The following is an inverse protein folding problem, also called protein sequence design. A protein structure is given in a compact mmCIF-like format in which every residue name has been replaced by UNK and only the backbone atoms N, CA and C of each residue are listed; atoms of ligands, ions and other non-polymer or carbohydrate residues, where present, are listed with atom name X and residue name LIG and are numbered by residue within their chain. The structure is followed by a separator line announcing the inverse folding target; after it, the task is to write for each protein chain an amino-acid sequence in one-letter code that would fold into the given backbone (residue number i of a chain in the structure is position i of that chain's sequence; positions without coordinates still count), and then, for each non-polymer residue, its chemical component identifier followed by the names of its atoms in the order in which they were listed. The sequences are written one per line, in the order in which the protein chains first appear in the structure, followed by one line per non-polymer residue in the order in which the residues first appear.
data_IF_992697419448
#
_entry.id   IF_992697419448
#
_cell.length_a   1.000
_cell.length_b   1.000
_cell.length_c   1.000
_cell.angle_alpha   90.00
_cell.angle_beta   90.00
_cell.angle_gamma   90.00
#
_symmetry.space_group_name_H-M   'P 1'
#
loop_
_entity.id
_entity.type
_entity.pdbx_description
1 polymer ?
#
# COMPACT_ATOMS: atom_id res chain seq x y z
N UNK A 1 31.64 -31.77 -55.56
CA UNK A 1 31.22 -31.29 -54.22
C UNK A 1 30.17 -32.20 -53.44
N UNK A 2 30.01 -32.01 -52.34
CA UNK A 2 29.25 -33.34 -51.55
C UNK A 2 27.70 -33.42 -51.60
N UNK A 3 27.23 -34.83 -52.34
CA UNK A 3 26.18 -35.33 -51.31
C UNK A 3 26.18 -36.77 -51.69
N UNK A 4 25.75 -38.06 -51.10
CA UNK A 4 24.36 -37.67 -50.01
C UNK A 4 24.24 -39.19 -49.01
N UNK A 5 23.26 -39.01 -48.34
CA UNK A 5 22.56 -40.12 -47.90
C UNK A 5 22.79 -40.50 -46.37
N UNK A 6 21.89 -40.19 -45.22
CA UNK A 6 20.97 -40.68 -44.51
C UNK A 6 20.99 -42.19 -43.83
N UNK A 7 20.26 -42.43 -43.33
CA UNK A 7 19.75 -43.44 -42.17
C UNK A 7 20.34 -44.06 -41.29
N UNK A 8 19.68 -44.45 -39.62
CA UNK A 8 18.49 -45.07 -38.98
C UNK A 8 19.56 -46.11 -38.15
N UNK A 9 18.58 -46.38 -37.15
CA UNK A 9 18.94 -47.61 -36.18
C UNK A 9 20.10 -47.46 -35.16
N UNK A 10 19.88 -48.40 -33.99
CA UNK A 10 19.05 -49.15 -33.13
C UNK A 10 19.71 -49.65 -32.35
N UNK A 11 18.93 -50.49 -31.19
CA UNK A 11 19.31 -50.88 -29.72
C UNK A 11 19.92 -50.38 -28.57
N UNK A 12 18.40 -50.74 -27.39
CA UNK A 12 18.26 -51.66 -26.37
C UNK A 12 19.29 -51.74 -25.14
N UNK A 13 18.74 -51.64 -23.97
CA UNK A 13 19.03 -51.87 -22.64
C UNK A 13 20.71 -51.63 -21.99
N UNK A 14 20.83 -52.35 -21.01
CA UNK A 14 19.74 -52.63 -19.82
C UNK A 14 19.84 -51.42 -18.44
N UNK A 15 19.15 -52.03 -17.34
CA UNK A 15 19.20 -51.99 -15.79
C UNK A 15 20.04 -52.60 -15.27
N UNK A 16 20.59 -51.25 -14.15
CA UNK A 16 21.89 -52.52 -13.42
C UNK A 16 21.75 -51.09 -11.98
N UNK A 17 20.88 -51.88 -11.07
CA UNK A 17 20.79 -51.41 -9.65
C UNK A 17 22.31 -51.49 -8.55
N UNK A 18 21.83 -51.16 -7.25
CA UNK A 18 22.92 -50.38 -6.75
C UNK A 18 24.04 -51.30 -5.73
N UNK A 19 25.14 -50.52 -5.88
CA UNK A 19 26.46 -50.89 -4.94
C UNK A 19 26.40 -50.02 -3.79
N UNK A 20 26.62 -51.33 -2.61
CA UNK A 20 26.84 -51.10 -1.11
C UNK A 20 28.37 -49.96 -0.85
N UNK A 21 28.14 -49.73 -0.01
CA UNK A 21 29.43 -50.00 0.72
C UNK A 21 29.02 -49.99 2.48
N UNK A 22 29.90 -50.57 2.89
CA UNK A 22 29.68 -51.29 4.50
C UNK A 22 30.36 -50.89 5.93
N UNK A 23 30.17 -50.88 7.11
CA UNK A 23 30.48 -49.82 7.97
C UNK A 23 31.64 -50.40 9.15
N UNK A 24 32.31 -49.73 10.05
CA UNK A 24 32.99 -49.63 11.06
C UNK A 24 33.13 -48.91 12.10
N UNK A 25 33.22 -48.17 13.18
CA UNK A 25 33.51 -49.09 14.41
C UNK A 25 32.89 -48.54 15.53
N UNK A 26 32.96 -48.89 16.49
CA UNK A 26 31.88 -48.89 18.03
C UNK A 26 33.29 -48.41 19.21
N UNK A 27 33.29 -47.93 19.79
CA UNK A 27 32.56 -47.65 21.47
C UNK A 27 33.23 -47.00 22.29
N UNK A 28 33.06 -46.91 24.11
CA UNK A 28 31.59 -47.49 24.84
C UNK A 28 31.54 -46.33 25.96
N UNK A 29 30.63 -46.90 26.59
CA UNK A 29 30.21 -45.63 27.64
C UNK A 29 30.55 -46.70 28.89
N UNK A 30 30.06 -45.67 30.14
CA UNK A 30 29.34 -46.17 31.32
C UNK A 30 28.64 -45.52 31.99
N UNK A 31 27.30 -46.01 32.40
CA UNK A 31 26.43 -46.44 33.95
C UNK A 31 26.41 -45.92 34.98
N UNK A 32 25.24 -45.50 35.63
CA UNK A 32 24.71 -45.90 36.93
C UNK A 32 24.41 -44.68 37.40
N UNK A 33 23.46 -44.04 38.13
CA UNK A 33 22.60 -45.05 38.99
C UNK A 33 21.07 -44.43 39.33
N UNK A 34 20.01 -46.06 39.46
CA UNK A 34 18.42 -45.76 39.20
C UNK A 34 18.53 -44.83 41.53
N UNK A 35 17.47 -44.01 41.31
CA UNK A 35 16.51 -44.58 42.59
C UNK A 35 15.52 -43.66 42.02
N UNK A 36 14.39 -44.46 41.81
CA UNK A 36 12.70 -44.35 43.02
C UNK A 36 12.48 -43.87 44.33
N UNK A 37 12.01 -43.19 44.94
CA UNK A 37 11.41 -43.79 45.84
C UNK A 37 10.10 -42.47 46.69
N UNK A 38 8.64 -42.57 46.15
CA UNK A 38 7.48 -42.17 47.11
C UNK A 38 7.37 -40.98 48.44
N UNK A 39 6.78 -40.05 47.81
CA UNK A 39 5.24 -40.03 48.62
C UNK A 39 5.01 -39.38 49.29
N UNK A 40 3.97 -39.16 49.74
CA UNK A 40 3.28 -38.63 50.92
C UNK A 40 3.16 -37.06 50.90
N UNK A 41 2.30 -36.20 50.81
CA UNK A 41 0.41 -36.47 51.57
C UNK A 41 -0.09 -35.00 51.61
N UNK A 42 -1.06 -34.54 51.48
CA UNK A 42 -2.37 -33.95 52.15
C UNK A 42 -2.05 -33.23 52.87
N UNK A 43 -2.79 -31.88 53.07
CA UNK A 43 -2.99 -30.74 53.64
C UNK A 43 -3.50 -29.50 53.37
N UNK A 44 -4.68 -29.21 53.72
CA UNK A 44 -5.56 -28.42 53.63
C UNK A 44 -5.68 -27.05 55.03
N UNK A 45 -6.02 -25.93 54.62
CA UNK A 45 -6.79 -25.02 55.02
C UNK A 45 -6.16 -23.66 54.55
N UNK A 46 -7.47 -22.56 54.72
CA UNK A 46 -7.58 -21.34 54.83
C UNK A 46 -7.08 -20.28 55.93
N UNK A 47 -6.71 -18.92 55.16
CA UNK A 47 -6.36 -18.25 56.60
C UNK A 47 -6.02 -16.89 55.71
N UNK A 48 -6.70 -15.98 56.02
CA UNK A 48 -6.54 -14.73 55.30
C UNK A 48 -5.11 -13.67 55.18
N UNK A 49 -5.50 -12.95 54.83
CA UNK A 49 -3.64 -12.17 54.51
C UNK A 49 -3.57 -10.62 55.10
N UNK A 50 -2.41 -10.37 55.85
CA UNK A 50 -1.55 -9.93 56.77
C UNK A 50 -1.06 -8.65 55.81
N UNK A 51 -1.24 -7.30 56.41
CA UNK A 51 -0.63 -6.34 56.04
C UNK A 51 0.69 -6.03 56.33
N UNK A 52 1.40 -5.90 55.12
CA UNK A 52 3.02 -5.20 55.86
C UNK A 52 3.56 -4.34 55.14
N UNK A 53 3.88 -3.20 54.35
CA UNK A 53 5.19 -2.49 54.76
C UNK A 53 5.67 -2.22 53.22
N UNK A 54 5.81 -1.44 52.61
CA UNK A 54 7.04 -0.48 51.97
C UNK A 54 8.21 -1.27 51.60
N UNK A 55 8.06 -0.57 50.13
CA UNK A 55 9.64 0.10 49.71
C UNK A 55 8.94 0.98 48.45
N UNK A 56 9.24 2.50 48.66
CA UNK A 56 9.40 3.01 47.81
C UNK A 56 11.44 3.13 47.01
N UNK A 57 11.08 3.40 46.13
CA UNK A 57 12.04 3.51 45.23
C UNK A 57 12.04 4.13 43.85
N UNK A 58 12.81 5.23 43.81
CA UNK A 58 12.81 6.43 42.95
C UNK A 58 12.38 6.08 41.61
N UNK A 59 11.86 6.97 41.03
CA UNK A 59 11.63 7.27 39.32
C UNK A 59 12.85 8.46 39.27
N UNK A 60 13.90 7.78 38.54
CA UNK A 60 14.66 8.91 37.94
C UNK A 60 14.14 9.20 36.64
N UNK A 61 13.97 10.70 36.68
CA UNK A 61 13.89 11.37 35.56
C UNK A 61 15.15 11.46 34.39
N UNK A 62 14.59 11.17 33.19
CA UNK A 62 15.65 11.39 31.94
C UNK A 62 15.03 12.62 31.42
N UNK A 63 16.37 13.56 31.50
CA UNK A 63 15.70 15.33 30.47
C UNK A 63 16.53 14.80 29.35
N UNK A 64 16.04 15.43 28.38
CA UNK A 64 16.23 15.09 26.48
C UNK A 64 17.71 15.93 26.22
N UNK A 65 19.11 15.73 25.98
CA UNK A 65 19.75 16.21 24.41
C UNK A 65 19.91 18.03 25.18
N UNK A 66 21.70 17.84 25.07
CA UNK A 66 22.49 18.61 25.18
C UNK A 66 22.79 18.88 23.25
N UNK A 67 22.61 19.47 22.73
CA UNK A 67 22.87 20.26 21.72
C UNK A 67 24.30 20.79 21.29
N UNK A 68 25.10 19.84 20.94
CA UNK A 68 26.51 20.51 20.31
C UNK A 68 26.48 21.14 19.08
N UNK A 69 27.03 23.04 19.68
CA UNK A 69 27.27 24.10 19.05
C UNK A 69 28.81 24.71 18.70
N UNK A 70 29.57 24.28 17.92
CA UNK A 70 30.49 24.72 17.70
C UNK A 70 30.96 26.69 17.61
N UNK A 71 32.10 27.17 18.17
CA UNK A 71 32.01 28.70 18.35
C UNK A 71 32.16 29.20 17.40
N UNK A 72 31.36 30.38 17.43
CA UNK A 72 31.84 31.66 16.35
C UNK A 72 32.30 33.41 17.27
N UNK A 73 33.05 33.90 16.95
CA UNK A 73 34.20 34.79 17.67
C UNK A 73 33.35 35.66 18.58
N UNK A 74 34.12 36.16 19.47
CA UNK A 74 34.13 37.38 20.46
C UNK A 74 33.62 38.57 19.90
N UNK A 75 33.34 40.06 20.79
CA UNK A 75 33.16 40.98 20.23
C UNK A 75 32.34 42.16 21.37
N UNK A 76 32.86 42.72 22.23
CA UNK A 76 32.39 43.96 22.75
C UNK A 76 31.07 44.66 24.14
N UNK A 77 32.59 44.18 24.84
CA UNK A 77 31.65 44.82 26.68
C UNK A 77 30.78 45.93 26.01
N UNK A 78 30.00 46.20 27.08
CA UNK A 78 30.16 47.06 28.27
C UNK A 78 28.76 47.19 29.32
N UNK A 79 29.19 46.30 30.47
CA UNK A 79 28.33 47.35 31.85
C UNK A 79 27.35 48.01 31.88
N UNK A 80 26.15 47.37 32.52
CA UNK A 80 26.00 48.21 33.94
C UNK A 80 24.55 48.54 33.87
N UNK A 81 23.49 48.27 34.82
CA UNK A 81 22.72 49.11 36.03
C UNK A 81 21.21 49.09 35.08
N UNK A 82 20.60 47.99 35.28
CA UNK A 82 19.66 48.66 36.61
C UNK A 82 18.89 47.06 36.63
N UNK A 83 18.41 46.82 38.48
CA UNK A 83 17.90 45.91 38.85
C UNK A 83 16.38 46.77 39.55
N UNK A 84 15.04 46.61 38.88
CA UNK A 84 13.88 46.55 39.10
C UNK A 84 13.39 45.71 39.39
N UNK A 85 12.42 45.28 40.73
CA UNK A 85 11.82 43.78 41.67
C UNK A 85 10.60 44.31 41.56
N UNK A 86 10.01 43.06 40.76
CA UNK A 86 8.14 42.80 41.52
C UNK A 86 7.65 43.85 42.04
N UNK A 87 6.23 43.81 41.46
CA UNK A 87 5.25 43.46 42.34
C UNK A 87 3.65 42.87 41.60
N UNK A 88 3.84 42.18 42.15
CA UNK A 88 2.43 40.71 42.41
C UNK A 88 1.39 41.72 42.73
N UNK A 89 0.19 42.00 42.51
CA UNK A 89 -1.11 42.59 42.32
C UNK A 89 -2.21 41.36 41.82
N UNK A 90 -2.77 41.22 42.59
CA UNK A 90 -3.89 40.49 42.02
C UNK A 90 -5.09 41.53 41.68
N UNK A 91 -5.92 41.50 40.69
CA UNK A 91 -7.59 41.37 40.81
C UNK A 91 -8.48 41.24 39.65
N UNK A 92 -9.21 39.73 39.64
CA UNK A 92 -10.50 40.06 39.25
C UNK A 92 -11.19 41.14 38.40
N UNK A 93 -11.74 41.21 37.46
CA UNK A 93 -12.46 41.60 36.97
C UNK A 93 -13.03 41.77 35.47
N UNK A 94 -14.29 41.04 35.06
CA UNK A 94 -15.22 41.51 34.36
C UNK A 94 -15.09 41.44 32.77
N UNK A 95 -15.10 40.37 31.65
CA UNK A 95 -15.23 40.72 30.60
C UNK A 95 -16.70 41.49 30.26
N UNK A 96 -15.92 42.51 28.90
CA UNK A 96 -16.98 43.43 28.28
C UNK A 96 -17.97 42.80 27.04
N UNK A 97 -19.21 42.18 26.89
CA UNK A 97 -20.14 41.65 25.46
C UNK A 97 -19.98 42.95 24.93
N UNK A 98 -19.61 42.94 23.40
CA UNK A 98 -19.61 44.17 22.36
C UNK A 98 -20.90 43.94 21.56
N UNK A 99 -21.41 44.60 22.15
CA UNK A 99 -22.69 44.85 20.87
C UNK A 99 -22.58 44.87 19.23
N UNK A 100 -23.87 43.49 18.74
CA UNK A 100 -23.95 44.25 17.35
C UNK A 100 -24.60 45.16 17.09
N UNK A 101 -23.74 46.14 15.81
CA UNK A 101 -24.16 47.32 15.35
C UNK A 101 -24.66 47.09 13.90
N UNK A 102 -26.01 47.85 13.40
CA UNK A 102 -26.31 46.82 11.79
C UNK A 102 -25.02 47.27 10.88
N UNK A 103 -24.91 46.62 9.38
CA UNK A 103 -24.53 46.95 8.89
C UNK A 103 -25.34 48.48 8.00
N UNK A 104 -24.83 49.35 7.11
CA UNK A 104 -25.98 50.07 6.05
C UNK A 104 -25.65 49.39 4.99
N UNK A 105 -26.76 49.42 3.81
CA UNK A 105 -26.75 49.31 2.79
C UNK A 105 -26.32 50.11 1.82
N UNK A 106 -25.10 50.01 0.88
CA UNK A 106 -24.65 50.93 -0.12
C UNK A 106 -25.27 50.60 -0.99
N UNK A 107 -26.09 51.02 -1.62
CA UNK A 107 -26.09 50.92 -3.51
C UNK A 107 -24.65 51.29 -4.21
N UNK A 108 -24.30 50.40 -4.88
CA UNK A 108 -23.33 50.96 -5.94
C UNK A 108 -23.54 50.21 -6.85
N UNK A 109 -23.81 51.67 -8.29
CA UNK A 109 -23.94 51.64 -9.49
C UNK A 109 -22.79 50.83 -10.16
N UNK A 110 -23.07 50.32 -11.38
CA UNK A 110 -21.90 49.71 -12.33
C UNK A 110 -22.16 51.06 -13.24
N UNK A 111 -20.76 51.34 -13.50
CA UNK A 111 -20.14 51.83 -15.01
C UNK A 111 -20.09 50.76 -16.08
N UNK A 112 -20.63 51.16 -17.42
CA UNK A 112 -20.63 50.47 -17.79
C UNK A 112 -19.64 51.01 -19.16
N UNK A 113 -18.64 49.66 -19.05
CA UNK A 113 -17.10 50.17 -20.20
C UNK A 113 -17.35 49.69 -21.64
N UNK A 114 -17.52 49.48 -22.62
CA UNK A 114 -17.31 48.36 -23.47
C UNK A 114 -16.28 47.90 -23.61
N UNK A 115 -15.36 46.67 -23.32
CA UNK A 115 -14.29 46.48 -23.93
C UNK A 115 -14.83 45.65 -25.75
N UNK A 116 -14.12 46.09 -26.24
CA UNK A 116 -13.88 45.41 -27.68
C UNK A 116 -13.01 43.97 -28.01
N UNK A 117 -14.13 42.83 -27.77
CA UNK A 117 -13.38 41.45 -27.74
C UNK A 117 -12.98 41.36 -29.30
N UNK A 118 -11.32 41.70 -29.48
CA UNK A 118 -11.40 41.07 -30.74
C UNK A 118 -11.11 39.32 -30.82
N UNK A 119 -11.64 38.88 -32.45
CA UNK A 119 -11.97 37.61 -32.55
C UNK A 119 -10.92 36.54 -32.28
N UNK A 120 -10.55 36.07 -31.36
CA UNK A 120 -9.60 34.80 -31.16
C UNK A 120 -9.65 34.29 -32.63
N UNK A 121 -8.55 34.10 -32.91
CA UNK A 121 -7.86 32.70 -33.97
C UNK A 121 -7.98 31.60 -33.56
N UNK A 122 -8.55 30.91 -34.39
CA UNK A 122 -9.07 29.56 -34.15
C UNK A 122 -7.63 28.83 -34.24
N UNK A 123 -6.73 28.45 -32.58
CA UNK A 123 -6.25 27.50 -32.54
C UNK A 123 -7.07 26.10 -33.01
N UNK A 124 -5.99 25.06 -33.83
CA UNK A 124 -6.98 23.56 -33.71
C UNK A 124 -6.84 23.30 -33.09
N UNK A 125 -7.76 22.11 -32.50
CA UNK A 125 -7.43 21.22 -31.20
C UNK A 125 -6.35 20.34 -31.37
N UNK A 126 -5.90 20.49 -30.89
CA UNK A 126 -4.39 19.54 -30.32
C UNK A 126 -4.71 17.59 -30.35
N UNK A 127 -6.49 17.57 -30.17
CA UNK A 127 -6.65 16.21 -30.53
C UNK A 127 -7.82 15.86 -32.06
N UNK A 128 -7.21 15.44 -32.32
CA UNK A 128 -8.38 14.74 -33.84
C UNK A 128 -9.27 13.84 -33.05
N UNK A 129 -10.63 14.26 -32.69
CA UNK A 129 -11.77 13.71 -32.55
C UNK A 129 -11.69 12.07 -33.64
N UNK A 130 -11.25 10.84 -33.25
CA UNK A 130 -11.40 9.55 -34.09
C UNK A 130 -12.90 9.91 -34.61
N UNK A 131 -13.09 9.87 -36.30
CA UNK A 131 -14.20 9.71 -37.05
C UNK A 131 -14.96 8.48 -36.69
N UNK A 132 -16.27 8.74 -37.09
CA UNK A 132 -16.80 7.68 -36.26
C UNK A 132 -16.90 6.68 -37.23
N UNK A 133 -16.44 5.26 -36.70
CA UNK A 133 -16.20 3.97 -37.75
C UNK A 133 -17.26 3.29 -38.17
N UNK A 134 -17.44 3.69 -38.85
CA UNK A 134 -18.99 3.58 -40.09
C UNK A 134 -18.94 2.08 -39.70
N UNK A 135 -19.88 1.21 -39.70
CA UNK A 135 -20.05 -0.28 -38.86
C UNK A 135 -19.99 -0.67 -40.03
N UNK A 136 -19.06 -2.03 -39.57
CA UNK A 136 -18.88 -3.39 -39.79
C UNK A 136 -19.25 -3.77 -38.70
N UNK A 137 -20.78 -4.72 -38.15
CA UNK A 137 -20.70 -5.53 -36.99
C UNK A 137 -20.10 -7.23 -38.10
N UNK A 138 -18.71 -6.72 -37.75
CA UNK A 138 -18.26 -7.84 -38.18
C UNK A 138 -18.28 -8.81 -37.26
N UNK A 139 -18.41 -9.90 -36.52
CA UNK A 139 -18.26 -10.67 -35.44
C UNK A 139 -16.25 -10.76 -35.38
N UNK A 140 -15.29 -9.77 -34.60
CA UNK A 140 -14.12 -9.75 -34.46
C UNK A 140 -14.29 -10.94 -33.61
N UNK A 141 -13.33 -12.14 -34.37
CA UNK A 141 -12.95 -13.73 -33.09
C UNK A 141 -12.25 -12.48 -32.53
N UNK A 142 -12.56 -12.44 -31.18
CA UNK A 142 -11.45 -12.10 -29.88
C UNK A 142 -11.08 -13.14 -29.91
N UNK A 143 -9.92 -13.21 -30.29
CA UNK A 143 -8.61 -14.56 -29.96
C UNK A 143 -9.24 -14.42 -28.27
N UNK A 144 -9.48 -15.23 -27.53
CA UNK A 144 -9.42 -14.92 -26.18
C UNK A 144 -8.41 -14.84 -25.44
N UNK A 145 -8.41 -13.47 -24.60
CA UNK A 145 -6.91 -13.42 -23.80
C UNK A 145 -6.51 -14.57 -22.88
N UNK A 146 -5.67 -14.77 -22.98
CA UNK A 146 -5.00 -15.69 -21.72
C UNK A 146 -4.81 -14.54 -20.28
N UNK A 147 -5.75 -15.03 -19.60
CA UNK A 147 -6.33 -14.67 -18.25
C UNK A 147 -5.27 -14.51 -17.33
N UNK A 148 -5.27 -13.50 -16.58
CA UNK A 148 -4.01 -13.31 -16.01
C UNK A 148 -4.15 -12.59 -14.68
N UNK A 149 -3.10 -12.88 -13.37
CA UNK A 149 -3.32 -12.31 -12.27
C UNK A 149 -1.90 -12.42 -11.73
N UNK A 150 -1.60 -11.10 -11.14
CA UNK A 150 -0.50 -10.87 -10.60
C UNK A 150 -0.99 -10.01 -9.40
N UNK A 151 -0.52 -10.57 -8.01
CA UNK A 151 -0.84 -9.85 -7.29
C UNK A 151 0.98 -9.28 -6.40
N UNK A 152 0.92 -8.58 -5.01
CA UNK A 152 1.99 -8.35 -4.55
C UNK A 152 1.11 -7.80 -2.64
N UNK A 153 2.48 -8.08 -2.03
CA UNK A 153 2.05 -8.18 -0.34
C UNK A 153 3.01 -6.57 0.07
N UNK A 154 3.54 -6.06 -0.95
CA UNK A 154 3.95 -4.96 -0.82
C UNK A 154 5.89 -5.07 -1.07
N UNK A 155 6.60 -3.84 -1.10
CA UNK A 155 8.07 -4.02 -1.37
C UNK A 155 8.62 -3.06 -0.05
N UNK A 156 9.51 -3.81 0.77
CA UNK A 156 10.07 -3.27 1.81
C UNK A 156 10.71 -4.39 2.45
N UNK A 157 11.76 -3.70 3.64
CA UNK A 157 12.41 -5.06 4.49
C UNK A 157 11.36 -5.90 5.21
N UNK A 158 11.86 -6.98 4.86
CA UNK A 158 10.43 -8.14 5.53
C UNK A 158 11.77 -8.95 6.30
N UNK A 159 11.53 -9.16 7.98
CA UNK A 159 12.28 -9.80 8.88
C UNK A 159 12.36 -11.34 8.28
N UNK A 160 13.16 -11.96 7.99
CA UNK A 160 13.51 -13.08 7.61
C UNK A 160 12.63 -14.76 8.67
N UNK A 161 12.39 -14.19 9.52
CA UNK A 161 11.03 -14.86 10.27
C UNK A 161 9.45 -14.87 10.05
N UNK A 162 9.42 -13.80 9.05
CA UNK A 162 7.98 -13.67 8.45
C UNK A 162 8.00 -14.13 7.51
N UNK A 163 8.80 -13.86 6.34
CA UNK A 163 9.14 -14.04 4.74
C UNK A 163 8.23 -15.01 3.96
N UNK A 164 8.36 -16.25 5.03
CA UNK A 164 7.45 -17.14 4.66
C UNK A 164 6.11 -17.45 4.23
N UNK A 165 6.19 -16.71 5.46
CA UNK A 165 4.34 -16.41 5.92
C UNK A 165 3.65 -15.56 5.49
N UNK A 166 4.24 -14.52 4.98
CA UNK A 166 3.97 -13.20 3.98
C UNK A 166 3.81 -13.56 2.63
N UNK A 167 4.80 -14.83 2.15
CA UNK A 167 4.73 -15.05 0.83
C UNK A 167 3.26 -16.18 0.96
N UNK A 168 3.60 -17.12 1.56
CA UNK A 168 2.15 -17.62 1.77
C UNK A 168 0.61 -16.60 2.10
N UNK A 169 0.77 -15.83 2.60
CA UNK A 169 -0.47 -14.57 2.58
C UNK A 169 -0.63 -14.21 1.00
N UNK A 170 0.14 -13.91 0.04
CA UNK A 170 0.41 -13.51 -0.86
C UNK A 170 -0.33 -14.61 -1.94
N UNK A 171 0.39 -15.93 -2.06
CA UNK A 171 -0.39 -16.89 -2.87
C UNK A 171 -1.82 -17.37 -2.09
N UNK A 172 -2.44 -17.38 -1.08
CA UNK A 172 -3.87 -17.14 -0.59
C UNK A 172 -4.54 -15.90 -1.32
N UNK A 173 -4.30 -14.45 -1.53
CA UNK A 173 -4.77 -13.73 -2.38
C UNK A 173 -4.72 -13.96 -3.57
N UNK A 174 -3.61 -14.51 -4.09
CA UNK A 174 -4.02 -15.23 -5.49
C UNK A 174 -4.89 -16.15 -6.07
N UNK A 175 -5.08 -17.45 -4.62
CA UNK A 175 -6.07 -18.43 -4.82
C UNK A 175 -7.24 -17.44 -5.01
N UNK A 176 -7.64 -16.70 -4.02
CA UNK A 176 -8.70 -16.10 -3.69
C UNK A 176 -9.41 -15.23 -4.79
N UNK A 177 -8.46 -14.71 -5.87
CA UNK A 177 -8.50 -13.71 -6.67
C UNK A 177 -8.70 -14.70 -8.04
N UNK A 178 -7.95 -15.25 -8.34
CA UNK A 178 -8.21 -16.68 -9.72
C UNK A 178 -9.32 -17.26 -9.61
N UNK A 179 -9.67 -17.92 -8.40
CA UNK A 179 -10.71 -18.10 -8.57
C UNK A 179 -12.49 -17.47 -8.98
N UNK A 180 -11.57 -16.02 -8.91
CA UNK A 180 -12.96 -15.19 -9.41
C UNK A 180 -12.80 -14.71 -10.67
N UNK A 181 -11.57 -15.06 -11.34
CA UNK A 181 -11.21 -14.66 -12.70
C UNK A 181 -12.24 -14.58 -13.80
N UNK A 182 -13.07 -15.67 -13.41
CA UNK A 182 -14.25 -15.80 -14.86
C UNK A 182 -15.70 -14.79 -14.13
N UNK A 183 -15.36 -14.06 -13.30
CA UNK A 183 -16.11 -13.18 -13.06
C UNK A 183 -16.22 -11.66 -13.63
N UNK A 184 -14.87 -11.86 -14.04
CA UNK A 184 -13.61 -10.57 -15.08
C UNK A 184 -12.30 -10.15 -13.95
N UNK A 185 -11.86 -9.45 -14.72
CA UNK A 185 -10.83 -8.63 -14.60
C UNK A 185 -11.01 -8.24 -13.14
N UNK A 186 -11.55 -7.18 -12.49
CA UNK A 186 -12.06 -6.11 -11.72
C UNK A 186 -12.17 -6.92 -10.37
N UNK A 187 -13.25 -7.85 -10.76
CA UNK A 187 -14.10 -8.98 -9.62
C UNK A 187 -12.49 -9.76 -9.18
N UNK A 188 -11.36 -10.55 -9.78
CA UNK A 188 -10.26 -10.98 -9.50
C UNK A 188 -9.40 -9.96 -8.57
N UNK A 189 -9.24 -9.05 -9.11
CA UNK A 189 -8.09 -7.98 -8.89
C UNK A 189 -8.72 -7.82 -7.22
N UNK A 190 -10.18 -6.81 -7.19
CA UNK A 190 -10.82 -6.67 -6.01
C UNK A 190 -11.00 -8.13 -4.91
N UNK A 191 -11.03 -8.98 -5.28
CA UNK A 191 -10.78 -10.33 -4.37
C UNK A 191 -9.77 -10.78 -4.08
N UNK A 192 -8.59 -10.49 -4.68
CA UNK A 192 -7.31 -10.81 -4.14
C UNK A 192 -7.16 -9.36 -2.66
N UNK A 193 -7.64 -8.43 -3.53
CA UNK A 193 -7.15 -7.33 -2.31
C UNK A 193 -7.57 -7.76 -1.11
N UNK A 194 -9.54 -7.50 -1.16
CA UNK A 194 -10.08 -7.86 -0.03
C UNK A 194 -9.48 -9.06 0.51
N UNK A 195 -8.95 -10.48 0.03
CA UNK A 195 -8.38 -11.54 1.12
C UNK A 195 -6.99 -10.94 1.81
N UNK A 196 -6.04 -9.70 1.28
CA UNK A 196 -5.41 -9.28 1.93
C UNK A 196 -5.47 -7.64 2.72
N UNK A 197 -6.90 -7.79 2.32
CA UNK A 197 -6.98 -6.65 4.15
C UNK A 197 -7.81 -7.75 4.97
N UNK A 198 -7.72 -8.90 4.83
CA UNK A 198 -8.21 -9.67 5.91
C UNK A 198 -6.84 -10.64 6.54
N UNK A 199 -5.61 -10.19 5.84
CA UNK A 199 -4.42 -10.68 6.32
C UNK A 199 -3.63 -9.93 7.41
N UNK A 200 -3.50 -9.95 8.90
CA UNK A 200 -3.00 -9.10 9.90
C UNK A 200 -1.54 -9.02 9.36
N UNK A 201 -0.73 -9.73 8.53
CA UNK A 201 0.58 -9.77 8.27
C UNK A 201 1.03 -8.73 7.14
N UNK A 202 0.04 -8.33 6.72
CA UNK A 202 -0.36 -7.35 5.49
C UNK A 202 -0.14 -5.96 5.58
N UNK A 203 0.24 -4.49 5.45
CA UNK A 203 -0.13 -3.33 5.37
C UNK A 203 -1.22 -3.56 4.82
N UNK A 204 -2.72 -3.56 5.16
CA UNK A 204 -3.64 -3.24 4.29
C UNK A 204 -5.12 -3.88 5.07
N UNK A 205 -5.65 -3.22 5.62
CA UNK A 205 -7.13 -3.53 6.26
C UNK A 205 -6.38 -3.94 8.16
N UNK A 206 -6.81 -5.24 8.06
CA UNK A 206 -6.48 -5.71 9.20
C UNK A 206 -4.86 -5.85 9.10
N UNK A 207 -4.12 -5.27 10.16
CA UNK A 207 -2.28 -5.19 10.67
C UNK A 207 -1.96 -3.96 9.71
N UNK A 208 -2.96 -2.96 9.37
CA UNK A 208 -2.06 -1.91 8.86
C UNK A 208 -1.39 -1.13 9.57
N UNK A 209 -0.19 -0.44 9.44
CA UNK A 209 0.33 0.06 9.80
C UNK A 209 0.00 1.51 10.78
N UNK A 210 0.50 2.03 11.86
CA UNK A 210 0.34 3.57 12.66
C UNK A 210 0.19 4.57 12.35
N UNK A 211 -0.49 5.55 12.40
CA UNK A 211 0.16 6.87 12.00
C UNK A 211 0.86 7.62 13.29
N UNK A 212 0.58 8.99 13.26
CA UNK A 212 2.25 9.36 14.85
C UNK A 212 0.89 9.37 15.73
N UNK A 213 -0.38 9.66 15.95
CA UNK A 213 -0.85 9.83 16.65
C UNK A 213 -1.42 7.98 17.56
N UNK A 214 -1.00 6.91 16.68
CA UNK A 214 -1.14 5.45 17.13
C UNK A 214 -2.69 4.70 16.38
N UNK A 215 -3.21 5.80 15.20
CA UNK A 215 -4.51 5.07 14.72
C UNK A 215 -4.48 4.50 13.77
N UNK A 216 -5.17 4.00 13.28
CA UNK A 216 -4.84 3.55 11.73
C UNK A 216 -5.35 4.47 10.82
N UNK A 217 -4.79 4.49 9.89
CA UNK A 217 -5.64 5.27 8.57
C UNK A 217 -5.83 4.57 7.51
N UNK A 218 -6.28 4.26 6.61
CA UNK A 218 -6.44 3.05 5.56
C UNK A 218 -6.89 4.11 3.55
N UNK A 219 -6.31 3.59 3.45
CA UNK A 219 -6.15 4.20 1.64
C UNK A 219 -6.78 3.08 0.88
N UNK A 220 -7.87 3.17 -0.75
CA UNK A 220 -7.70 1.89 -1.08
C UNK A 220 -7.73 2.98 -2.53
N UNK A 221 -7.73 1.97 -3.57
CA UNK A 221 -8.12 2.56 -5.11
C UNK A 221 -8.83 1.31 -5.71
N UNK A 222 -9.19 1.57 -6.97
CA UNK A 222 -9.73 0.72 -8.15
C UNK A 222 -9.51 1.19 -9.54
N UNK A 223 -9.05 0.62 -10.52
CA UNK A 223 -9.66 1.78 -12.11
C UNK A 223 -9.84 -0.29 -12.98
N UNK A 224 -10.60 -0.13 -13.54
CA UNK A 224 -10.96 -0.47 -14.99
C UNK A 224 -10.25 0.09 -16.53
N UNK A 225 -9.91 -0.92 -17.06
CA UNK A 225 -9.33 -0.60 -18.33
C UNK A 225 -9.99 -0.31 -19.53
N UNK A 226 -11.07 -0.77 -19.29
CA UNK A 226 -12.45 -0.65 -20.34
C UNK A 226 -12.65 0.69 -20.68
N UNK A 227 -13.48 1.13 -19.82
CA UNK A 227 -14.34 2.55 -19.58
C UNK A 227 -13.13 3.74 -19.02
N UNK A 228 -12.02 3.20 -18.69
CA UNK A 228 -10.95 3.95 -17.38
C UNK A 228 -11.68 4.80 -16.44
N UNK A 229 -12.76 3.56 -16.13
CA UNK A 229 -13.70 3.96 -14.41
C UNK A 229 -12.79 3.96 -13.29
N UNK A 230 -12.64 4.53 -12.44
CA UNK A 230 -11.75 4.35 -11.61
C UNK A 230 -12.70 5.25 -10.02
N UNK A 231 -12.09 4.63 -8.86
CA UNK A 231 -12.48 4.62 -7.63
C UNK A 231 -11.45 4.88 -6.43
N UNK A 232 -11.77 5.86 -5.38
CA UNK A 232 -10.75 5.59 -4.68
C UNK A 232 -11.29 6.45 -3.68
N UNK A 233 -10.66 5.54 -2.14
CA UNK A 233 -10.83 5.87 -1.13
C UNK A 233 -9.95 6.46 -0.34
N UNK A 234 -9.20 7.26 0.82
CA UNK A 234 -8.42 7.67 1.86
C UNK A 234 -8.48 8.24 2.93
N UNK A 235 -7.73 7.70 3.72
CA UNK A 235 -7.97 8.23 5.35
C UNK A 235 -9.27 7.60 6.25
N UNK A 236 -9.50 6.72 5.89
CA UNK A 236 -10.73 5.86 6.46
C UNK A 236 -10.53 5.08 7.46
N UNK A 237 -11.24 4.93 8.41
CA UNK A 237 -10.82 4.27 10.27
C UNK A 237 -11.75 3.24 10.69
N UNK A 238 -13.08 3.27 9.47
CA UNK A 238 -14.07 2.98 10.20
C UNK A 238 -14.72 1.92 9.61
N UNK A 239 -14.14 1.85 8.11
CA UNK A 239 -14.65 1.17 6.59
C UNK A 239 -13.55 -0.66 6.69
N UNK A 240 -14.51 -1.58 6.96
CA UNK A 240 -13.65 -2.94 7.20
C UNK A 240 -12.97 -3.46 6.15
N UNK A 241 -13.67 -3.01 5.05
CA UNK A 241 -12.62 -3.49 3.45
C UNK A 241 -12.46 -2.11 2.71
N UNK A 242 -11.57 -1.30 2.49
CA UNK A 242 -11.33 0.22 1.94
C UNK A 242 -11.72 -0.20 0.54
N UNK A 243 -11.30 -1.52 0.10
CA UNK A 243 -11.04 -1.72 -1.43
C UNK A 243 -12.74 -2.02 -2.05
N UNK A 244 -13.32 -1.98 -1.23
CA UNK A 244 -15.41 -2.14 -1.33
C UNK A 244 -15.74 -0.38 -1.48
N UNK A 245 -15.21 0.29 -0.64
CA UNK A 245 -15.26 1.29 -0.78
C UNK A 245 -15.02 2.12 -1.98
N UNK A 246 -13.68 1.93 -2.70
CA UNK A 246 -13.37 2.18 -3.66
C UNK A 246 -13.96 2.15 -5.03
N UNK A 247 -14.41 0.47 -4.91
CA UNK A 247 -15.22 0.17 -5.89
C UNK A 247 -16.84 0.66 -5.91
N UNK A 248 -17.71 1.12 -4.78
CA UNK A 248 -18.47 2.43 -4.67
C UNK A 248 -18.21 3.25 -5.21
N UNK A 249 -17.38 3.92 -5.12
CA UNK A 249 -16.79 5.21 -5.47
C UNK A 249 -17.15 4.87 -7.03
N UNK A 250 -16.31 4.32 -7.79
CA UNK A 250 -16.18 3.74 -9.44
C UNK A 250 -17.34 2.92 -9.60
N UNK A 251 -18.39 2.73 -9.01
CA UNK A 251 -19.52 2.42 -9.70
C UNK A 251 -20.94 3.51 -9.22
N UNK A 252 -20.89 4.41 -8.51
CA UNK A 252 -21.65 5.83 -8.38
C UNK A 252 -21.20 6.67 -9.65
N UNK A 253 -19.88 6.88 -9.87
CA UNK A 253 -19.83 7.36 -11.31
C UNK A 253 -19.52 9.03 -10.66
N UNK A 254 -20.10 9.42 -9.97
CA UNK A 254 -20.18 10.69 -9.73
C UNK A 254 -18.97 11.74 -9.62
N UNK A 255 -18.01 10.79 -8.80
CA UNK A 255 -16.63 11.04 -7.91
C UNK A 255 -15.78 9.81 -8.66
N UNK A 256 -14.54 10.68 -8.38
CA UNK A 256 -13.55 9.30 -8.36
C UNK A 256 -12.74 9.56 -7.00
N UNK A 257 -12.68 10.23 -6.36
CA UNK A 257 -12.05 10.07 -4.78
C UNK A 257 -12.73 10.85 -3.67
N UNK A 258 -13.20 9.96 -2.71
CA UNK A 258 -13.39 10.48 -1.43
C UNK A 258 -12.26 10.21 -0.13
N UNK A 259 -12.31 10.87 0.61
CA UNK A 259 -11.74 11.29 1.70
C UNK A 259 -12.07 11.06 3.21
N UNK A 260 -11.86 10.68 4.63
CA UNK A 260 -12.06 10.90 6.10
C UNK A 260 -13.39 10.53 5.83
N UNK A 261 -13.99 11.40 6.68
CA UNK A 261 -15.25 11.50 7.00
C UNK A 261 -16.21 11.32 5.89
N UNK A 262 -15.98 12.11 5.16
CA UNK A 262 -17.05 12.07 4.01
C UNK A 262 -17.20 10.75 3.11
N UNK A 263 -15.92 9.87 2.89
CA UNK A 263 -15.61 8.92 2.23
C UNK A 263 -16.51 7.57 3.22
N UNK A 264 -16.23 7.76 5.10
CA UNK A 264 -17.00 7.19 5.64
C UNK A 264 -18.39 7.64 6.00
N UNK A 265 -19.28 8.42 5.38
CA UNK A 265 -21.03 8.57 5.42
C UNK A 265 -21.04 7.71 3.91
N UNK A 266 -20.79 8.15 3.21
CA UNK A 266 -20.62 7.68 1.90
C UNK A 266 -20.96 6.31 1.99
N UNK A 267 -19.82 5.32 2.40
CA UNK A 267 -19.69 4.07 2.62
C UNK A 267 -21.08 3.55 3.41
N UNK A 268 -21.54 4.40 4.42
CA UNK A 268 -22.98 4.17 5.59
C UNK A 268 -23.65 4.25 4.44
N UNK A 269 -24.35 4.66 3.47
CA UNK A 269 -25.25 5.47 2.63
C UNK A 269 -25.25 4.40 1.62
N UNK A 270 -24.29 3.64 1.36
CA UNK A 270 -23.79 2.04 0.26
C UNK A 270 -24.33 1.24 1.27
N UNK A 271 -24.30 1.34 2.28
CA UNK A 271 -24.85 -0.26 2.89
C UNK A 271 -23.40 -0.98 2.78
N UNK A 272 -22.45 -0.16 3.01
CA UNK A 272 -21.05 -0.94 3.12
C UNK A 272 -20.61 -1.55 4.89
N UNK A 273 -19.67 -2.41 4.89
CA UNK A 273 -19.21 -3.10 6.33
C UNK A 273 -18.55 -2.03 7.22
N UNK A 274 -19.20 -1.29 8.09
CA UNK A 274 -18.62 -0.79 8.98
C UNK A 274 -17.98 -1.18 10.18
N UNK A 275 -16.75 -0.95 10.69
CA UNK A 275 -15.76 -2.00 12.16
C UNK A 275 -15.66 -0.68 12.39
N UNK A 276 -15.42 -1.24 14.16
CA UNK A 276 -14.56 -0.51 15.16
C UNK A 276 -13.02 -0.75 14.67
N UNK A 277 -12.25 0.54 14.62
CA UNK A 277 -11.05 1.03 14.17
C UNK A 277 -10.18 -0.09 15.07
N UNK A 278 -11.04 -0.55 15.90
CA UNK A 278 -9.50 -1.42 17.09
C UNK A 278 -8.92 -2.99 16.00
N UNK A 279 -10.55 -3.00 15.29
CA UNK A 279 -9.60 -4.39 14.61
C UNK A 279 -8.39 -4.61 13.57
N UNK A 280 -8.18 -3.47 13.17
CA UNK A 280 -7.15 -2.98 12.44
C UNK A 280 -5.72 -3.07 13.19
N UNK A 281 -5.56 -3.06 14.92
CA UNK A 281 -4.59 -3.38 15.14
C UNK A 281 -4.53 -5.16 15.83
N UNK A 282 -3.44 -5.45 15.51
CA UNK A 282 -3.32 -6.54 15.96
C UNK A 282 -2.27 -6.77 16.56
N UNK A 283 -1.08 -6.61 16.53
CA UNK A 283 0.20 -6.40 17.32
C UNK A 283 0.66 -4.97 16.43
N UNK A 284 0.95 -4.14 17.93
CA UNK A 284 0.89 -2.77 17.84
C UNK A 284 2.05 -2.47 17.36
N UNK A 285 3.32 -3.29 18.38
CA UNK A 285 4.70 -3.35 18.03
C UNK A 285 5.56 -3.57 16.65
N UNK A 286 4.65 -4.44 16.29
CA UNK A 286 4.72 -5.60 14.60
C UNK A 286 4.68 -4.09 13.79
N UNK A 287 2.94 -3.68 13.90
CA UNK A 287 2.97 -2.43 13.35
C UNK A 287 3.61 -1.39 12.89
N UNK A 288 3.88 -0.99 14.21
CA UNK A 288 5.30 0.03 14.35
C UNK A 288 6.54 -0.22 14.22
N UNK A 289 7.06 -1.71 13.71
CA UNK A 289 8.42 -2.10 12.78
C UNK A 289 8.28 -2.45 11.27
N UNK A 290 6.71 -2.17 10.62
CA UNK A 290 6.59 -2.50 9.38
C UNK A 290 7.29 -0.83 8.85
N UNK A 291 9.30 -1.19 8.44
CA UNK A 291 8.98 0.42 8.11
C UNK A 291 9.52 -0.33 6.45
N UNK A 292 9.36 0.34 6.08
CA UNK A 292 8.71 0.35 4.32
C UNK A 292 7.42 0.79 3.58
N UNK A 293 6.86 0.98 2.70
CA UNK A 293 5.77 1.15 2.26
C UNK A 293 5.19 -0.27 1.65
N UNK A 294 4.75 -1.12 2.81
CA UNK A 294 4.35 -1.98 2.32
C UNK A 294 2.60 -1.42 1.65
N UNK A 295 2.08 -2.29 0.90
CA UNK A 295 1.06 -1.44 0.03
C UNK A 295 0.48 -3.19 -0.45
N UNK A 296 -0.82 -3.34 -0.75
CA UNK A 296 -0.97 -4.61 -1.36
C UNK A 296 -1.93 -4.42 -2.17
N UNK A 297 -1.66 -5.17 -3.67
CA UNK A 297 -1.89 -5.08 -4.91
C UNK A 297 -2.49 -6.16 -5.61
N UNK A 298 -3.35 -5.72 -6.97
CA UNK A 298 -3.40 -6.98 -7.55
C UNK A 298 -3.50 -6.08 -8.83
N UNK A 299 -3.17 -7.17 -10.05
CA UNK A 299 -3.27 -6.40 -11.54
C UNK A 299 -3.91 -7.54 -11.97
N UNK A 300 -4.72 -7.41 -12.78
CA UNK A 300 -5.73 -8.78 -13.74
C UNK A 300 -6.01 -8.27 -15.22
N UNK A 301 -5.94 -9.70 -15.84
CA UNK A 301 -6.57 -9.76 -16.98
C UNK A 301 -7.20 -10.96 -17.15
N UNK A 302 -8.77 -10.57 -17.95
CA UNK A 302 -9.57 -11.51 -17.97
C UNK A 302 -9.74 -12.10 -19.64
N UNK A 303 -10.33 -13.01 -19.70
CA UNK A 303 -10.78 -13.96 -20.71
C UNK A 303 -11.08 -13.08 -22.27
N UNK A 304 -11.82 -11.83 -21.65
CA UNK A 304 -12.22 -10.74 -22.91
C UNK A 304 -11.04 -9.89 -23.18
N UNK A 305 -10.02 -9.86 -22.36
CA UNK A 305 -8.94 -9.23 -22.88
C UNK A 305 -8.81 -7.82 -21.55
N UNK A 306 -9.86 -7.56 -20.72
CA UNK A 306 -10.04 -6.43 -20.10
C UNK A 306 -8.94 -6.49 -19.17
N UNK A 307 -8.56 -5.38 -18.84
CA UNK A 307 -7.57 -5.28 -17.62
C UNK A 307 -7.92 -4.25 -16.35
N UNK A 308 -7.70 -4.44 -15.33
CA UNK A 308 -7.95 -4.39 -13.75
C UNK A 308 -6.83 -4.14 -12.92
N UNK A 309 -7.27 -3.16 -12.23
CA UNK A 309 -5.95 -2.83 -11.56
C UNK A 309 -7.04 -2.60 -9.72
N UNK A 310 -6.65 -3.36 -8.64
CA UNK A 310 -6.74 -2.68 -7.43
C UNK A 310 -5.80 -2.55 -6.19
N UNK A 311 -5.89 -1.60 -5.10
CA UNK A 311 -4.90 -1.44 -4.45
C UNK A 311 -5.33 -1.43 -2.97
N UNK A 312 -4.95 -1.40 -1.84
CA UNK A 312 -5.09 -1.10 -0.83
C UNK A 312 -3.56 -0.91 0.29
N UNK A 313 -3.69 -0.17 1.23
CA UNK A 313 -2.05 0.25 2.09
C UNK A 313 -3.15 1.19 3.53
N UNK A 314 -2.10 0.46 4.61
CA UNK A 314 -2.16 0.99 6.00
C UNK A 314 -1.25 2.74 5.66
N UNK A 315 -0.78 2.77 4.66
CA UNK A 315 0.18 3.86 4.67
C UNK A 315 1.51 3.44 5.18
N UNK A 316 2.43 4.41 5.52
CA UNK A 316 3.38 4.56 6.31
C UNK A 316 3.59 4.97 7.92
N UNK A 317 4.72 3.98 8.33
CA UNK A 317 4.53 3.91 9.74
C UNK A 317 4.80 5.65 10.30
N UNK A 318 4.33 6.03 11.35
CA UNK A 318 4.49 6.91 11.87
C UNK A 318 3.89 8.47 11.20
N UNK A 319 3.05 8.19 9.89
CA UNK A 319 2.55 9.03 9.19
C UNK A 319 2.13 10.05 9.84
N UNK A 320 2.25 11.18 9.19
CA UNK A 320 1.07 12.30 9.54
C UNK A 320 -0.80 11.78 9.83
N UNK A 321 -1.14 12.20 10.48
CA UNK A 321 -2.56 11.90 10.45
C UNK A 321 -3.54 13.00 8.86
N UNK A 322 -4.02 11.81 8.46
CA UNK A 322 -4.60 12.85 6.80
C UNK A 322 -3.36 12.46 5.92
N UNK A 323 -2.41 12.22 6.19
CA UNK A 323 -1.81 11.65 5.01
C UNK A 323 -2.18 11.00 3.58
N UNK A 324 -2.40 10.86 2.58
CA UNK A 324 -2.33 10.42 1.84
C UNK A 324 -1.60 9.99 0.79
N UNK A 325 -1.32 8.52 0.26
CA UNK A 325 0.07 8.08 -0.49
C UNK A 325 -0.57 8.11 -1.70
N UNK A 326 -0.14 7.34 -2.46
CA UNK A 326 0.17 6.95 -3.83
C UNK A 326 -1.33 5.99 -4.29
N UNK A 327 -1.45 5.44 -3.16
CA UNK A 327 -2.19 4.01 -3.37
C UNK A 327 -3.61 4.55 -3.82
N UNK A 328 -4.98 5.46 -3.82
CA UNK A 328 -5.73 5.93 -3.98
C UNK A 328 -6.08 6.76 -4.85
N UNK A 329 -4.71 6.80 -5.75
CA UNK A 329 -4.70 8.21 -7.09
C UNK A 329 -4.23 7.55 -8.04
N UNK A 330 -4.90 7.47 -9.28
CA UNK A 330 -4.74 7.10 -10.70
C UNK A 330 -4.02 7.37 -11.41
N UNK A 331 -2.90 7.13 -11.17
CA UNK A 331 -1.64 7.54 -12.04
C UNK A 331 -0.66 7.66 -11.68
N UNK A 332 -0.89 7.10 -9.85
CA UNK A 332 0.72 7.50 -9.10
C UNK A 332 0.83 6.01 -8.68
N UNK A 333 0.21 5.17 -7.72
CA UNK A 333 0.56 4.19 -7.54
C UNK A 333 -0.68 3.17 -8.27
N UNK A 334 -1.91 3.15 -8.90
CA UNK A 334 -2.26 2.36 -9.97
C UNK A 334 -2.67 2.77 -11.25
N UNK A 335 -2.88 1.89 -12.35
CA UNK A 335 -3.80 2.54 -13.14
C UNK A 335 -4.05 1.49 -14.53
N UNK A 336 -4.87 1.26 -14.62
CA UNK A 336 -5.30 0.08 -16.28
C UNK A 336 -6.26 1.10 -17.45
N UNK A 337 -5.61 0.55 -18.36
CA UNK A 337 -5.85 0.42 -19.38
C UNK A 337 -5.61 -0.54 -20.51
N UNK A 338 -7.09 -1.06 -20.50
CA UNK A 338 -7.20 -2.16 -22.05
C UNK A 338 -6.15 -2.05 -22.97
N UNK A 339 -6.07 -0.90 -23.59
CA UNK A 339 -5.19 -0.29 -24.96
C UNK A 339 -3.52 -0.63 -24.79
N UNK A 340 -3.21 -1.16 -23.07
CA UNK A 340 -1.81 -1.17 -23.13
C UNK A 340 -1.29 -1.72 -22.18
N UNK A 341 -2.12 -1.55 -21.02
CA UNK A 341 -1.73 -2.51 -19.73
C UNK A 341 -2.01 -1.82 -18.58
N UNK A 342 -2.58 -2.54 -17.43
CA UNK A 342 -2.23 -2.04 -16.07
C UNK A 342 -1.50 -2.37 -14.97
N UNK A 343 -1.27 -1.31 -14.20
CA UNK A 343 0.22 -1.39 -12.99
C UNK A 343 -0.33 -0.84 -12.25
N UNK A 344 0.38 -1.60 -10.73
CA UNK A 344 0.40 -1.51 -9.21
C UNK A 344 1.56 -1.45 -8.63
N UNK A 345 1.40 -0.15 -8.07
CA UNK A 345 2.46 0.44 -7.39
C UNK A 345 2.91 -0.01 -5.66
N UNK A 346 4.29 0.09 -4.97
CA UNK A 346 4.29 -0.32 -3.81
C UNK A 346 5.57 0.61 -3.14
N UNK A 347 5.82 0.90 -2.21
CA UNK A 347 7.22 2.06 -1.95
C UNK A 347 6.60 3.37 -1.55
N UNK A 348 7.79 3.94 -1.52
CA UNK A 348 7.54 5.55 -0.93
C UNK A 348 6.32 6.42 -1.59
N UNK A 349 5.16 6.23 -1.17
CA UNK A 349 4.05 6.95 -2.32
C UNK A 349 4.30 8.68 -2.91
N UNK A 350 4.61 9.47 -1.71
CA UNK A 350 5.43 10.75 -2.25
C UNK A 350 5.86 10.27 -3.61
N UNK A 351 7.15 9.32 -4.05
CA UNK A 351 7.74 9.65 -4.84
C UNK A 351 7.02 8.86 -6.07
N UNK A 352 6.01 8.30 -5.87
CA UNK A 352 5.10 7.69 -7.25
C UNK A 352 4.24 8.39 -7.17
N UNK A 353 3.97 9.55 -6.31
CA UNK A 353 2.71 10.76 -6.55
C UNK A 353 3.49 11.76 -7.83
N UNK A 354 4.63 11.93 -7.15
CA UNK A 354 5.11 12.88 -8.34
C UNK A 354 5.77 13.13 -9.11
N UNK A 355 6.23 11.52 -9.65
CA UNK A 355 6.76 10.53 -11.09
C UNK A 355 5.43 11.10 -11.89
N UNK A 356 4.45 10.39 -11.48
CA UNK A 356 3.18 9.96 -11.98
C UNK A 356 3.15 8.78 -12.48
N UNK A 357 4.07 7.49 -11.31
CA UNK A 357 5.21 6.40 -12.01
C UNK A 357 3.70 5.50 -12.78
N UNK A 358 2.85 5.27 -11.87
CA UNK A 358 1.82 4.01 -13.10
C UNK A 358 1.49 4.20 -14.27
N UNK A 359 1.02 5.87 -14.43
CA UNK A 359 0.62 6.30 -15.39
C UNK A 359 1.88 6.56 -16.32
N UNK A 360 3.09 6.83 -15.96
CA UNK A 360 4.36 6.71 -16.88
C UNK A 360 4.85 5.16 -17.73
N UNK A 361 4.79 4.43 -16.58
CA UNK A 361 4.58 2.85 -17.45
C UNK A 361 4.07 2.85 -18.33
N UNK A 362 2.53 3.22 -18.64
CA UNK A 362 1.47 2.75 -18.98
C UNK A 362 1.52 3.59 -20.29
N UNK A 363 1.97 4.65 -20.43
CA UNK A 363 2.98 5.57 -21.64
C UNK A 363 3.71 5.28 -22.13
N UNK A 364 4.71 4.14 -21.34
CA UNK A 364 6.07 3.27 -21.84
C UNK A 364 5.41 1.99 -22.71
N UNK A 365 4.57 1.33 -22.20
CA UNK A 365 3.52 0.47 -22.90
C UNK A 365 3.33 1.06 -24.26
N UNK A 366 2.26 1.86 -24.48
CA UNK A 366 1.86 2.42 -24.85
C UNK A 366 2.78 2.85 -26.15
N UNK A 367 4.01 3.20 -26.22
CA UNK A 367 4.90 3.04 -27.00
C UNK A 367 5.55 1.91 -27.46
N UNK A 368 5.29 0.94 -27.06
CA UNK A 368 5.94 -0.40 -27.40
C UNK A 368 6.86 -1.25 -26.76
N UNK A 369 7.29 -0.90 -25.23
CA UNK A 369 8.19 -1.23 -25.07
C UNK A 369 7.77 -2.55 -24.25
N UNK A 370 8.74 -3.57 -24.06
CA UNK A 370 8.35 -4.98 -23.13
C UNK A 370 8.20 -4.66 -21.69
N UNK A 371 7.03 -5.64 -21.11
CA UNK A 371 6.30 -5.32 -20.10
C UNK A 371 7.79 -5.33 -18.86
N UNK A 372 8.46 -6.22 -19.25
CA UNK A 372 9.84 -6.16 -18.50
C UNK A 372 11.03 -5.20 -18.07
N UNK A 373 11.10 -4.51 -19.41
CA UNK A 373 11.95 -3.21 -19.87
C UNK A 373 11.25 -2.05 -18.62
N UNK A 374 9.63 -2.05 -18.87
CA UNK A 374 8.93 -0.93 -17.77
C UNK A 374 8.95 -0.82 -17.18
N UNK A 375 8.77 -2.60 -16.10
CA UNK A 375 8.85 -3.25 -14.85
C UNK A 375 10.00 -2.12 -14.09
N UNK A 376 11.51 -2.76 -14.93
CA UNK A 376 12.86 -2.29 -14.24
C UNK A 376 13.20 -0.84 -14.54
N UNK A 377 12.70 -0.05 -15.57
CA UNK A 377 12.99 1.01 -15.61
C UNK A 377 12.23 1.96 -14.66
N UNK A 378 10.80 1.82 -14.20
CA UNK A 378 10.04 2.72 -13.40
C UNK A 378 11.23 2.22 -12.33
N UNK A 379 11.40 1.24 -11.97
CA UNK A 379 12.03 1.42 -10.68
C UNK A 379 13.51 1.57 -10.49
N UNK A 380 14.14 1.59 -11.23
CA UNK A 380 15.72 2.44 -11.60
C UNK A 380 15.27 4.03 -11.93
N UNK A 381 13.92 4.19 -12.70
CA UNK A 381 13.85 5.71 -12.92
C UNK A 381 13.41 6.29 -10.87
N UNK A 382 12.17 5.72 -10.67
CA UNK A 382 12.47 5.44 -9.20
C UNK A 382 13.49 5.71 -7.93
N UNK A 383 14.77 4.98 -8.45
CA UNK A 383 15.98 4.94 -7.48
C UNK A 383 16.30 6.40 -8.10
N UNK A 384 16.78 6.85 -9.38
CA UNK A 384 17.79 7.63 -9.82
C UNK A 384 17.34 8.58 -9.64
N UNK A 385 15.73 9.00 -10.00
CA UNK A 385 15.27 10.49 -10.25
C UNK A 385 14.98 10.97 -8.63
N UNK A 386 14.70 10.61 -7.68
CA UNK A 386 13.54 10.47 -6.24
C UNK A 386 14.68 9.91 -5.09
N UNK A 387 15.68 9.05 -5.22
CA UNK A 387 16.79 8.50 -4.21
C UNK A 387 15.40 7.59 -3.40
N UNK A 388 14.89 7.10 -4.02
CA UNK A 388 13.56 5.91 -3.31
C UNK A 388 13.52 4.89 -3.75
N UNK A 389 12.60 3.83 -3.07
CA UNK A 389 12.77 2.63 -2.67
C UNK A 389 11.05 2.19 -2.86
N UNK A 390 11.01 0.64 -4.05
CA UNK A 390 9.59 0.41 -4.17
C UNK A 390 9.50 -0.50 -4.99
N UNK A 391 8.43 -1.47 -5.84
CA UNK A 391 7.96 -2.54 -6.17
C UNK A 391 7.09 -1.81 -6.90
N UNK A 392 7.23 -3.06 -7.97
CA UNK A 392 5.60 -2.55 -9.10
C UNK A 392 5.41 -4.23 -9.64
N UNK A 393 3.80 -3.72 -10.02
CA UNK A 393 3.36 -5.42 -11.19
C UNK A 393 2.73 -4.73 -12.23
N UNK A 394 2.61 -5.22 -12.55
CA UNK A 394 2.43 -5.08 -14.28
C UNK A 394 2.09 -5.80 -15.00
N UNK A 395 0.50 -6.21 -15.62
CA UNK A 395 0.19 -7.00 -17.07
C UNK A 395 0.04 -5.89 -18.28
N UNK A 396 0.91 -6.14 -19.52
CA UNK A 396 0.48 -5.41 -20.25
C UNK A 396 -1.02 -6.21 -21.36
N UNK A 397 -1.22 -5.41 -22.41
CA UNK A 397 -2.54 -5.75 -22.98
C UNK A 397 -1.31 -7.00 -23.38
N UNK A 398 -1.00 -7.36 -24.40
CA UNK A 398 -0.39 -8.69 -24.41
C UNK A 398 0.93 -9.16 -23.69
N UNK A 399 0.95 -10.44 -23.50
CA UNK A 399 1.84 -10.86 -23.11
C UNK A 399 1.64 -11.28 -21.06
N UNK A 400 3.25 -11.50 -20.45
CA UNK A 400 2.55 -12.08 -19.42
C UNK A 400 2.69 -10.81 -18.00
N UNK A 401 2.42 -11.52 -16.97
CA UNK A 401 3.04 -10.66 -16.11
C UNK A 401 4.05 -9.83 -15.38
N UNK A 402 4.78 -9.37 -14.63
CA UNK A 402 5.81 -8.67 -14.31
C UNK A 402 5.96 -8.13 -13.11
N UNK A 403 7.42 -8.48 -12.47
CA UNK A 403 7.18 -7.62 -11.00
C UNK A 403 8.68 -7.09 -10.93
N UNK A 404 8.86 -5.81 -10.72
CA UNK A 404 10.28 -5.15 -10.30
C UNK A 404 10.15 -4.43 -9.33
N UNK A 405 11.31 -4.49 -8.82
CA UNK A 405 11.53 -3.61 -7.45
C UNK A 405 12.93 -3.49 -7.21
N UNK A 406 12.89 -2.41 -6.17
CA UNK A 406 14.30 -2.10 -5.73
C UNK A 406 14.71 -2.12 -4.12
N UNK A 407 13.79 -3.11 -3.22
CA UNK A 407 13.44 -2.64 -1.84
C UNK A 407 14.78 -4.80 -1.87
N UNK A 408 14.59 -4.48 -0.46
CA UNK A 408 15.08 -6.21 -0.08
C UNK A 408 14.26 -7.14 -0.82
N UNK A 409 13.08 -7.06 -0.22
CA UNK A 409 11.99 -7.87 -0.47
C UNK A 409 11.17 -7.44 -0.93
N UNK A 410 10.08 -7.83 -1.60
CA UNK A 410 8.43 -8.11 -1.94
C UNK A 410 7.80 -9.07 -2.42
N UNK A 411 6.90 -9.65 -1.59
CA UNK A 411 6.28 -11.21 -1.59
C UNK A 411 4.97 -10.81 -2.58
N UNK A 412 5.27 -11.68 -3.82
CA UNK A 412 4.63 -11.42 -5.16
C UNK A 412 4.16 -12.76 -5.72
N UNK A 413 2.96 -13.11 -5.86
CA UNK A 413 2.56 -14.35 -6.96
C UNK A 413 1.90 -14.06 -8.51
N UNK A 414 1.48 -15.01 -9.40
CA UNK A 414 1.09 -15.31 -10.55
C UNK A 414 0.16 -16.38 -11.01
N UNK A 415 -0.75 -16.60 -11.90
CA UNK A 415 -1.31 -16.98 -12.49
C UNK A 415 -1.85 -16.85 -13.67
N UNK A 416 -1.63 -17.76 -14.23
CA UNK A 416 -1.94 -17.75 -16.23
C UNK A 416 -2.60 -18.74 -16.67
#
# INVERSE_FOLDING_TARGET
MRAPDDASGASRLPVGGPGDVPPSQRGPPPAGELREVRRHGSGRRAGAPQRGAKNRRENRRIEPAAAVASPFEEGGRNSARTRATNRLGQAHRARPALCRTPRPRARRRQPACPVSLRPAHRRAPLFRAPGPLAGSRGLLNRSAARPALIVHGGAGLIPASESAERQAAVERALEAGWGKIEGGALVAAVAAVRQMEDEPLLNAGIGATLNSDGEVELDAGVMEGAGLRAGGAACLRDVRHPIDLAVAVMEDGRHVLLAAAGASRFAREHGLEMCDPSIFITDRKRQELLHGADTVGAVARDSDGHLAVAVSTGGRTGKLPGRIGDSPIPGAGLYADDRFGAVCGTGLGEAFIRLGLARLMVIELQHGMDGASVAKGAIDHLGQAMHAQGGVILIPREGAPHAAFNTPAMPWAMAQ
#
